data_IF_878388207371
#
_entry.id   IF_878388207371
#
_cell.length_a   1.000
_cell.length_b   1.000
_cell.length_c   1.000
_cell.angle_alpha   90.00
_cell.angle_beta   90.00
_cell.angle_gamma   90.00
#
_symmetry.space_group_name_H-M   'P 1'
#
loop_
_entity.id
_entity.type
_entity.pdbx_description
1 polymer ?
#
# COMPACT_ATOMS: atom_id res chain seq x y z
N UNK A 1 3.87 -6.52 -5.75
CA UNK A 1 2.26 -6.24 -5.42
C UNK A 1 2.22 -4.50 -5.32
N UNK A 2 1.42 -3.66 -5.75
CA UNK A 2 1.20 -2.39 -5.50
C UNK A 2 0.23 -2.17 -4.49
N UNK A 3 0.04 -0.95 -3.66
CA UNK A 3 -1.61 -0.57 -2.82
C UNK A 3 -1.35 0.30 -2.93
N UNK A 4 -2.81 0.79 -3.61
CA UNK A 4 -2.56 2.61 -3.71
C UNK A 4 -3.33 3.00 -2.56
N UNK A 5 -2.92 3.91 -1.97
CA UNK A 5 -3.97 4.51 -0.82
C UNK A 5 -4.92 5.54 -1.12
N UNK A 6 -5.60 6.06 -0.75
CA UNK A 6 -6.79 7.03 -0.86
C UNK A 6 -5.63 8.52 -0.77
N UNK A 7 -6.53 9.19 -2.49
CA UNK A 7 -5.77 10.23 -2.59
C UNK A 7 -6.20 11.34 -1.25
N UNK A 8 -4.99 12.29 -1.16
CA UNK A 8 -5.01 12.95 0.16
C UNK A 8 -4.34 12.51 1.33
N UNK A 9 -3.96 11.08 1.34
CA UNK A 9 -3.52 10.63 2.12
C UNK A 9 -1.76 10.91 2.40
N UNK A 10 -1.37 11.53 3.62
CA UNK A 10 0.10 11.49 3.33
C UNK A 10 0.93 10.56 3.80
N UNK A 11 2.05 10.37 3.49
CA UNK A 11 2.71 9.01 3.76
C UNK A 11 3.68 9.06 4.87
N UNK A 12 3.57 10.07 5.98
CA UNK A 12 3.69 10.74 7.69
C UNK A 12 2.30 10.55 8.52
N UNK A 13 1.16 9.95 7.15
CA UNK A 13 -0.21 9.43 8.02
C UNK A 13 0.34 8.07 8.97
N UNK A 14 -0.29 7.98 10.12
CA UNK A 14 -0.50 6.75 10.71
C UNK A 14 -0.86 5.22 9.81
N UNK A 15 -2.20 5.74 8.90
CA UNK A 15 -2.70 4.48 8.30
C UNK A 15 -1.66 4.50 7.21
N UNK A 16 -0.65 5.13 6.76
CA UNK A 16 0.18 4.88 5.62
C UNK A 16 1.29 3.64 6.31
N UNK A 17 1.42 4.36 8.16
CA UNK A 17 2.83 4.00 8.98
C UNK A 17 2.29 2.16 9.11
N UNK A 18 0.81 2.31 9.26
CA UNK A 18 -0.13 0.80 9.64
C UNK A 18 0.33 0.01 8.49
N UNK A 19 0.18 0.19 7.11
CA UNK A 19 0.61 -0.76 6.02
C UNK A 19 1.50 -0.44 6.22
N UNK A 20 2.24 -0.35 5.96
CA UNK A 20 3.72 -0.61 6.14
C UNK A 20 4.10 -0.99 6.84
N UNK A 21 4.03 -1.67 8.70
CA UNK A 21 4.25 -2.03 9.40
C UNK A 21 3.70 -3.40 8.93
N UNK A 22 2.35 -3.43 8.78
CA UNK A 22 1.95 -5.10 8.37
C UNK A 22 2.38 -5.77 7.04
N UNK A 23 3.39 -4.97 5.99
CA UNK A 23 3.80 -5.45 5.20
C UNK A 23 5.81 -5.35 5.92
N UNK A 24 6.06 -5.14 6.68
CA UNK A 24 7.16 -5.01 6.97
C UNK A 24 7.10 -6.33 8.18
N UNK A 25 6.00 -6.67 9.13
CA UNK A 25 5.78 -7.86 9.61
C UNK A 25 5.94 -9.38 8.70
N UNK A 26 5.88 -8.73 7.43
CA UNK A 26 5.67 -9.67 6.29
C UNK A 26 7.23 -10.58 5.81
N UNK A 27 7.45 -11.68 6.29
CA UNK A 27 9.27 -12.60 6.13
C UNK A 27 9.12 -12.31 4.39
N UNK A 28 10.51 -11.56 3.97
CA UNK A 28 10.66 -11.66 2.50
C UNK A 28 9.91 -10.34 1.52
N UNK A 29 9.22 -9.37 2.32
CA UNK A 29 8.48 -8.47 1.99
C UNK A 29 9.43 -7.12 2.22
N UNK A 30 9.59 -6.28 1.10
CA UNK A 30 10.21 -5.10 2.02
C UNK A 30 9.17 -3.62 1.08
N UNK A 31 8.62 -3.20 2.10
CA UNK A 31 7.46 -2.26 1.62
C UNK A 31 8.35 -0.51 1.29
N UNK A 32 8.10 -0.03 0.13
CA UNK A 32 8.59 1.20 -0.48
C UNK A 32 7.61 1.95 -0.42
N UNK A 33 7.71 3.04 0.46
CA UNK A 33 5.94 4.24 -0.02
C UNK A 33 6.87 5.27 -0.46
N UNK A 34 6.10 5.54 -1.43
CA UNK A 34 5.95 6.44 -2.48
C UNK A 34 4.76 7.68 -2.55
N UNK A 35 5.40 8.78 -2.79
CA UNK A 35 4.01 9.78 -3.09
C UNK A 35 4.35 10.48 -4.48
N UNK A 36 3.31 10.52 -5.29
CA UNK A 36 2.87 10.94 -6.26
C UNK A 36 2.07 12.42 -6.39
N UNK A 37 2.57 13.73 -6.59
CA UNK A 37 2.13 14.52 -6.65
C UNK A 37 1.40 14.95 -8.05
N UNK A 38 0.09 14.26 -7.86
CA UNK A 38 -0.18 15.37 -9.63
C UNK A 38 -0.84 16.51 -9.39
N UNK A 39 -1.25 17.21 -10.45
CA UNK A 39 -1.79 18.81 -10.55
C UNK A 39 -2.74 18.93 -9.86
N UNK A 40 -4.03 18.31 -10.00
CA UNK A 40 -4.91 18.01 -8.86
C UNK A 40 -5.07 17.30 -7.52
N UNK A 41 -4.25 16.43 -7.20
CA UNK A 41 -4.06 15.74 -5.97
C UNK A 41 -2.76 14.64 -5.66
N UNK A 42 -2.40 14.43 -4.60
CA UNK A 42 -1.40 13.63 -4.05
C UNK A 42 -1.59 12.19 -3.83
N UNK A 43 -1.15 11.31 -4.55
CA UNK A 43 -1.45 9.94 -4.23
C UNK A 43 -0.15 9.14 -3.20
N UNK A 44 -0.36 8.28 -2.24
CA UNK A 44 0.73 7.94 -1.83
C UNK A 44 0.55 6.32 -2.90
N UNK A 45 1.63 5.99 -2.87
CA UNK A 45 1.81 4.34 -3.52
C UNK A 45 2.75 3.66 -2.48
N UNK A 46 2.01 2.12 -1.99
CA UNK A 46 3.06 1.31 -1.48
C UNK A 46 3.58 0.17 -2.31
N UNK A 47 4.92 0.24 -2.70
CA UNK A 47 5.70 -1.11 -3.42
C UNK A 47 5.24 -2.14 -2.09
N UNK A 48 4.72 -3.52 -2.64
CA UNK A 48 5.31 -4.78 -1.97
C UNK A 48 6.49 -5.25 -2.64
N UNK A 49 7.82 -5.29 -2.35
CA UNK A 49 8.59 -5.74 -2.91
C UNK A 49 9.20 -7.17 -2.51
N UNK A 50 9.24 -8.20 -3.22
CA UNK A 50 9.98 -9.51 -2.91
C UNK A 50 8.96 -10.77 -2.92
N UNK A 51 8.41 -11.41 -1.84
CA UNK A 51 7.82 -12.62 -1.98
C UNK A 51 5.88 -12.31 -1.85
N UNK A 52 5.60 -11.48 -2.60
CA UNK A 52 4.14 -10.72 -2.66
C UNK A 52 3.17 -12.63 -2.65
N UNK A 53 3.29 -13.48 -2.65
CA UNK A 53 2.73 -14.78 -3.11
C UNK A 53 1.97 -14.87 -1.41
N UNK A 54 2.42 -14.61 -0.29
CA UNK A 54 2.03 -14.63 0.72
C UNK A 54 1.07 -13.44 1.54
N UNK A 55 0.90 -12.24 0.20
CA UNK A 55 -0.02 -11.27 1.22
C UNK A 55 -1.47 -11.55 -0.29
N UNK A 56 -2.39 -11.52 1.25
CA UNK A 56 -3.81 -11.80 0.91
C UNK A 56 -4.57 -10.15 -0.02
N UNK A 57 -5.08 -9.82 -0.72
CA UNK A 57 -6.01 -9.01 -1.27
C UNK A 57 -6.54 -8.48 -0.15
N UNK A 58 -7.36 -9.50 -0.03
CA UNK A 58 -8.74 -9.46 0.98
C UNK A 58 -8.39 -8.74 2.57
N UNK A 59 -7.31 -9.45 3.13
CA UNK A 59 -6.46 -8.93 4.11
C UNK A 59 -6.36 -7.97 4.13
N UNK A 60 -5.19 -7.12 3.15
CA UNK A 60 -5.29 -5.83 2.56
C UNK A 60 -5.99 -4.85 2.80
N UNK A 61 -7.45 -5.37 1.85
CA UNK A 61 -8.37 -4.28 1.64
C UNK A 61 -9.90 -4.51 3.08
N UNK A 62 -9.03 -4.93 4.24
CA UNK A 62 -9.55 -5.16 5.85
C UNK A 62 -8.81 -4.02 6.53
N UNK A 63 -7.72 -3.85 6.09
CA UNK A 63 -6.60 -2.52 6.52
C UNK A 63 -7.34 -1.01 6.59
N UNK A 64 -8.03 -0.56 7.61
CA UNK A 64 -7.62 1.22 7.17
C UNK A 64 -6.47 1.99 6.48
N UNK A 65 -7.12 2.70 5.70
CA UNK A 65 -7.73 3.26 4.71
C UNK A 65 -8.28 2.43 3.50
N UNK A 66 -7.85 1.53 3.64
CA UNK A 66 -8.21 1.10 2.15
C UNK A 66 -9.30 0.32 1.63
N UNK A 67 -11.04 0.84 2.65
CA UNK A 67 -11.96 0.15 2.61
C UNK A 67 -12.66 1.16 1.59
N UNK A 68 -12.50 2.57 0.91
CA UNK A 68 -13.32 3.21 0.11
C UNK A 68 -12.47 3.80 -1.26
N UNK A 69 -12.41 2.52 -1.95
CA UNK A 69 -11.34 3.01 -3.16
C UNK A 69 -9.68 2.75 -2.60
N UNK A 70 -9.68 1.12 -2.72
CA UNK A 70 -8.19 0.64 -2.94
C UNK A 70 -8.20 -0.08 -4.15
N UNK A 71 -7.18 0.28 -5.33
CA UNK A 71 -6.86 -0.88 -6.66
C UNK A 71 -5.44 -1.17 -6.31
N UNK A 72 -5.55 -2.55 -6.11
CA UNK A 72 -4.98 -3.61 -6.05
C UNK A 72 -3.89 -4.18 -7.09
N UNK A 73 -3.10 -3.93 -7.83
CA UNK A 73 -1.95 -4.55 -8.76
C UNK A 73 -1.22 -5.33 -8.45
N UNK A 74 -1.76 -6.57 -8.72
CA UNK A 74 -0.64 -7.81 -8.70
C UNK A 74 0.17 -7.87 -9.88
N UNK A 75 1.59 -7.18 -9.80
CA UNK A 75 2.44 -8.32 -10.54
C UNK A 75 3.04 -9.71 -10.42
N UNK A 76 1.83 -9.98 -11.32
CA UNK A 76 2.47 -11.18 -11.82
C UNK A 76 3.46 -11.17 -12.77
N UNK A 77 4.79 -11.41 -12.22
CA UNK A 77 5.77 -11.83 -12.86
C UNK A 77 5.79 -13.31 -13.49
#
# INVERSE_FOLDING_TARGET
>A
MIIILRPGTHIDSPDTKTVIDFLSSRPGITPQAHTVSGTDRTLTEIYAVGDTSALDPQELSSLPPSSEWCGFQGITG
#
